data_IF_968465113250
#
_entry.id   IF_968465113250
#
_cell.length_a   1.000
_cell.length_b   1.000
_cell.length_c   1.000
_cell.angle_alpha   90.00
_cell.angle_beta   90.00
_cell.angle_gamma   90.00
#
_symmetry.space_group_name_H-M   'P 1'
#
loop_
_entity.id
_entity.type
_entity.pdbx_description
1 polymer ?
#
# COMPACT_ATOMS: atom_id res chain seq x y z
N UNK A 1 16.51 8.10 -19.39
CA UNK A 1 15.65 7.32 -19.07
C UNK A 1 15.55 6.81 -17.48
N UNK A 2 17.17 5.97 -17.30
CA UNK A 2 17.03 5.45 -15.65
C UNK A 2 16.63 6.64 -14.44
N UNK A 3 17.57 8.00 -14.49
CA UNK A 3 17.08 8.90 -13.46
C UNK A 3 16.10 9.44 -13.08
N UNK A 4 15.12 9.10 -13.71
CA UNK A 4 13.49 9.93 -13.74
C UNK A 4 12.62 8.20 -13.12
N UNK A 5 13.30 7.10 -13.62
CA UNK A 5 12.58 6.12 -12.96
C UNK A 5 13.13 5.77 -11.65
N UNK A 6 14.28 6.28 -11.09
CA UNK A 6 14.54 6.53 -9.31
C UNK A 6 13.31 6.99 -8.93
N UNK A 7 12.48 8.14 -9.34
CA UNK A 7 11.57 8.84 -8.38
C UNK A 7 10.28 8.02 -8.76
N UNK A 8 10.28 7.14 -9.27
CA UNK A 8 8.49 6.15 -8.99
C UNK A 8 8.42 5.73 -7.66
N UNK A 9 9.55 5.17 -7.05
CA UNK A 9 9.06 4.64 -6.11
C UNK A 9 8.51 5.96 -4.93
N UNK A 10 9.16 6.71 -4.86
CA UNK A 10 8.96 8.38 -3.92
C UNK A 10 7.60 8.97 -4.36
N UNK A 11 7.16 8.93 -6.26
CA UNK A 11 6.31 9.38 -6.28
C UNK A 11 4.69 8.19 -6.15
N UNK A 12 5.06 6.89 -5.88
CA UNK A 12 3.94 6.16 -5.74
C UNK A 12 3.84 6.91 -4.20
N UNK A 13 4.99 6.48 -3.17
CA UNK A 13 4.61 6.44 -2.22
C UNK A 13 3.62 8.25 -1.90
N UNK A 14 4.41 9.47 -2.42
CA UNK A 14 3.68 10.88 -2.03
C UNK A 14 1.99 10.14 -2.61
N UNK A 15 1.80 9.63 -4.07
CA UNK A 15 0.42 9.59 -3.97
C UNK A 15 -0.27 8.47 -3.26
N UNK A 16 0.23 7.58 -2.79
CA UNK A 16 -0.61 6.67 -2.17
C UNK A 16 -0.88 7.51 -0.53
N UNK A 17 0.03 8.49 -0.34
CA UNK A 17 -0.15 9.06 0.89
C UNK A 17 -1.63 10.32 0.89
N UNK A 18 -1.35 10.62 -0.38
CA UNK A 18 -2.39 11.99 -0.57
C UNK A 18 -3.71 10.96 -0.62
N UNK A 19 -3.88 9.60 -1.22
CA UNK A 19 -4.89 9.14 -1.78
C UNK A 19 -5.12 8.68 -0.30
N UNK A 20 -4.76 8.24 0.38
CA UNK A 20 -4.59 8.00 2.13
C UNK A 20 -5.58 9.18 2.87
N UNK A 21 -4.61 10.25 3.02
CA UNK A 21 -5.84 11.51 3.41
C UNK A 21 -6.69 11.91 3.03
N UNK A 22 -7.07 11.76 1.54
CA UNK A 22 -7.83 12.67 1.16
C UNK A 22 -9.11 11.48 1.45
N UNK A 23 -8.99 9.85 1.40
CA UNK A 23 -10.01 9.47 1.72
C UNK A 23 -10.29 9.25 2.87
N UNK A 24 -9.56 9.57 3.94
CA UNK A 24 -10.03 9.64 5.28
C UNK A 24 -10.66 10.70 5.53
N UNK A 25 -10.08 11.77 4.51
CA UNK A 25 -10.72 13.50 5.22
C UNK A 25 -12.60 12.82 4.55
N UNK A 26 -12.54 12.29 3.45
CA UNK A 26 -14.07 12.24 2.81
C UNK A 26 -14.84 11.40 3.35
N UNK A 27 -14.74 10.32 3.88
CA UNK A 27 -15.31 8.81 4.28
C UNK A 27 -15.13 8.59 5.81
N UNK A 28 -14.67 8.91 6.43
CA UNK A 28 -14.04 8.97 7.86
C UNK A 28 -13.31 7.73 7.90
N UNK A 29 -12.94 6.92 6.81
CA UNK A 29 -12.44 5.52 7.22
C UNK A 29 -11.56 5.31 6.21
N UNK A 30 -10.46 4.72 5.77
CA UNK A 30 -9.68 3.46 4.69
C UNK A 30 -9.01 2.57 5.05
N UNK A 31 -9.39 2.09 3.86
CA UNK A 31 -9.15 0.22 3.91
C UNK A 31 -7.71 0.11 3.75
N UNK A 32 -6.73 -0.03 4.15
CA UNK A 32 -5.50 -0.84 3.96
C UNK A 32 -4.79 -1.83 4.19
N UNK A 33 -3.77 -2.54 3.71
CA UNK A 33 -3.00 -3.56 4.04
C UNK A 33 -2.03 -3.13 4.84
N UNK A 34 -1.75 -4.33 6.15
CA UNK A 34 -0.96 -4.36 7.13
C UNK A 34 0.45 -4.96 6.42
N UNK A 35 1.14 -4.69 6.98
CA UNK A 35 2.87 -5.48 7.35
C UNK A 35 2.33 -6.94 7.40
N UNK A 36 1.56 -7.12 8.20
CA UNK A 36 1.31 -8.82 8.79
C UNK A 36 0.28 -9.21 7.83
N UNK A 37 -0.25 -8.89 6.64
CA UNK A 37 -0.79 -9.32 5.72
C UNK A 37 -2.50 -9.00 5.94
N UNK A 38 -2.64 -8.06 6.91
CA UNK A 38 -4.21 -8.25 7.15
C UNK A 38 -5.08 -7.08 6.58
N UNK A 39 -6.03 -6.90 6.15
CA UNK A 39 -6.68 -5.78 5.30
C UNK A 39 -8.28 -5.34 6.17
N UNK A 40 -7.39 -3.92 7.15
CA UNK A 40 -7.73 -2.98 7.92
C UNK A 40 -8.81 -2.17 7.40
N UNK A 41 -9.79 -1.62 8.01
CA UNK A 41 -10.19 -0.43 8.04
C UNK A 41 -9.87 0.62 9.22
N UNK A 42 -9.71 1.57 8.72
CA UNK A 42 -8.53 2.40 9.53
C UNK A 42 -9.83 3.46 9.48
N UNK A 43 -10.34 4.25 10.81
CA UNK A 43 -11.44 5.14 11.13
C UNK A 43 -10.39 6.34 11.42
N UNK A 44 -10.96 7.69 11.16
CA UNK A 44 -9.85 8.85 11.45
C UNK A 44 -10.10 9.01 13.25
N UNK A 45 -10.65 8.27 13.67
CA UNK A 45 -10.67 8.38 15.65
C UNK A 45 -8.93 7.59 15.78
N UNK A 46 -8.61 6.83 15.24
CA UNK A 46 -7.79 5.96 15.67
C UNK A 46 -8.42 4.33 15.84
N UNK A 47 -9.67 3.95 15.70
CA UNK A 47 -9.50 2.46 15.69
C UNK A 47 -9.33 1.87 14.11
N UNK A 48 -9.14 0.96 14.23
CA UNK A 48 -8.50 -0.21 13.37
C UNK A 48 -9.32 -1.79 13.30
N UNK A 49 -10.20 -1.77 12.40
CA UNK A 49 -10.90 -3.53 12.11
C UNK A 49 -10.55 -4.29 10.82
N UNK A 50 -10.05 -5.35 11.83
CA UNK A 50 -10.20 -5.99 10.84
C UNK A 50 -10.93 -6.72 9.84
N UNK A 51 -10.77 -6.33 8.25
CA UNK A 51 -12.08 -6.46 7.29
C UNK A 51 -11.51 -8.65 6.52
N UNK A 52 -10.09 -8.86 6.45
CA UNK A 52 -10.27 -10.26 6.23
C UNK A 52 -8.81 -10.29 6.27
N UNK A 53 -7.76 -11.36 6.55
CA UNK A 53 -6.96 -11.58 6.50
C UNK A 53 -6.45 -11.80 5.00
N UNK A 54 -5.13 -11.34 4.54
CA UNK A 54 -4.72 -11.29 3.43
C UNK A 54 -3.58 -12.32 3.59
N UNK A 55 -3.10 -13.61 2.73
CA UNK A 55 -1.37 -14.23 2.28
C UNK A 55 -0.50 -13.50 2.47
N UNK A 56 0.34 -13.59 3.31
CA UNK A 56 2.19 -12.83 3.72
C UNK A 56 2.33 -12.88 1.95
N UNK A 57 2.47 -11.88 1.24
CA UNK A 57 3.01 -11.77 -0.27
C UNK A 57 4.72 -12.24 0.03
N UNK A 58 5.01 -13.18 -0.71
CA UNK A 58 6.75 -13.48 -0.82
C UNK A 58 7.06 -12.19 -1.30
N UNK A 59 8.04 -12.42 0.18
CA UNK A 59 8.67 -10.95 0.24
C UNK A 59 10.03 -11.29 -1.58
N UNK A 60 9.87 -10.21 -1.99
CA UNK A 60 11.29 -10.28 -3.32
C UNK A 60 12.44 -9.69 -2.84
N UNK A 61 13.34 -10.69 -3.10
CA UNK A 61 14.61 -9.74 -2.95
C UNK A 61 15.19 -8.34 -3.78
N UNK A 62 15.49 -6.90 -3.64
CA UNK A 62 16.19 -6.14 -4.38
C UNK A 62 17.03 -6.55 -5.68
N UNK A 63 16.73 -6.40 -6.89
CA UNK A 63 17.11 -6.93 -8.00
C UNK A 63 16.70 -8.24 -8.52
N UNK A 64 15.52 -8.50 -7.73
CA UNK A 64 15.06 -10.12 -8.85
C UNK A 64 13.97 -9.46 -9.95
N UNK A 65 14.09 -10.16 -10.89
CA UNK A 65 13.98 -9.99 -12.26
C UNK A 65 12.52 -10.77 -12.36
N UNK A 66 11.47 -10.50 -12.37
CA UNK A 66 10.10 -11.23 -12.19
C UNK A 66 10.08 -11.43 -13.89
N UNK A 67 10.53 -12.83 -14.48
CA UNK A 67 9.28 -12.94 -15.83
C UNK A 67 8.21 -13.01 -15.29
N UNK A 68 7.88 -13.06 -17.01
CA UNK A 68 6.49 -12.77 -16.86
C UNK A 68 6.26 -14.55 -17.56
N UNK A 69 5.56 -15.42 -16.88
CA UNK A 69 5.44 -16.83 -17.13
C UNK A 69 3.98 -16.68 -18.09
N UNK A 70 4.08 -17.75 -18.92
CA UNK A 70 2.66 -17.98 -19.68
C UNK A 70 1.72 -18.25 -19.37
#
# INVERSE_FOLDING_TARGET
MQIAERRFPELAAKSGHAAYKTTLHRTGAVVVKTSQGQMVERRADGTSTVIKPLPLGKRVKPGAILKRVK
#
